data_IF_487337657395
#
_entry.id   IF_487337657395
#
_cell.length_a   1.000
_cell.length_b   1.000
_cell.length_c   1.000
_cell.angle_alpha   90.00
_cell.angle_beta   90.00
_cell.angle_gamma   90.00
#
_symmetry.space_group_name_H-M   'P 1'
#
loop_
_entity.id
_entity.type
_entity.pdbx_description
1 polymer ?
#
# COMPACT_ATOMS: atom_id res chain seq x y z
N UNK A 1 -16.29 -4.94 78.66
CA UNK A 1 -16.22 -3.58 77.74
C UNK A 1 -14.50 -3.58 77.42
N UNK A 2 -14.71 -4.75 76.15
CA UNK A 2 -13.37 -4.09 75.72
C UNK A 2 -13.73 -3.92 73.86
N UNK A 3 -13.00 -2.11 73.63
CA UNK A 3 -13.70 -1.50 72.03
C UNK A 3 -12.33 -2.47 71.48
N UNK A 4 -12.86 -3.15 70.22
CA UNK A 4 -11.42 -3.56 68.69
C UNK A 4 -12.01 -2.55 67.68
N UNK A 5 -10.56 -1.71 67.93
CA UNK A 5 -10.55 -0.42 66.60
C UNK A 5 -10.06 -1.03 65.67
N UNK A 6 -11.49 -1.26 64.57
CA UNK A 6 -10.26 -2.01 62.93
C UNK A 6 -10.04 -0.94 62.82
N UNK A 7 -9.04 -0.97 62.37
CA UNK A 7 -7.71 -0.44 61.39
C UNK A 7 -8.17 -0.31 59.39
N UNK A 8 -8.65 0.25 59.03
CA UNK A 8 -9.00 0.17 57.67
C UNK A 8 -7.04 0.58 56.92
N UNK A 9 -6.70 0.12 56.18
CA UNK A 9 -5.73 0.25 55.39
C UNK A 9 -6.57 0.65 53.60
N UNK A 10 -6.27 1.97 53.66
CA UNK A 10 -6.30 2.16 52.45
C UNK A 10 -4.97 1.83 51.52
N UNK A 11 -5.16 1.03 50.36
CA UNK A 11 -4.16 1.24 48.87
C UNK A 11 -4.52 1.96 48.18
N UNK A 12 -3.84 3.08 48.06
CA UNK A 12 -4.07 4.23 46.97
C UNK A 12 -3.30 3.46 45.68
N UNK A 13 -4.00 3.01 44.81
CA UNK A 13 -3.16 2.24 43.51
C UNK A 13 -2.97 4.08 42.82
N UNK A 14 -1.02 4.28 42.83
CA UNK A 14 -1.40 5.29 42.28
C UNK A 14 -0.83 4.67 40.65
N UNK A 15 -1.66 5.32 39.75
CA UNK A 15 -1.83 5.36 38.70
C UNK A 15 -0.41 6.12 38.12
N UNK A 16 0.38 5.94 37.53
CA UNK A 16 1.49 5.83 36.83
C UNK A 16 1.69 7.02 35.54
N UNK A 17 1.55 8.25 35.83
CA UNK A 17 1.25 9.13 34.40
C UNK A 17 2.38 9.21 33.43
N UNK A 18 3.33 8.31 33.94
CA UNK A 18 4.66 8.00 33.05
C UNK A 18 5.18 7.86 31.57
N UNK A 19 4.16 7.01 31.17
CA UNK A 19 4.58 6.62 29.79
C UNK A 19 4.02 7.77 28.47
N UNK A 20 3.00 8.73 29.25
CA UNK A 20 2.84 9.71 28.50
C UNK A 20 3.90 10.83 28.16
N UNK A 21 4.30 11.19 29.23
CA UNK A 21 5.26 12.16 29.31
C UNK A 21 6.74 11.87 28.57
N UNK A 22 7.24 10.70 28.65
CA UNK A 22 8.29 10.26 27.71
C UNK A 22 8.16 10.29 26.09
N UNK A 23 7.17 9.78 25.79
CA UNK A 23 6.78 9.98 24.36
C UNK A 23 6.78 11.20 23.63
N UNK A 24 5.93 12.06 24.58
CA UNK A 24 6.74 13.98 24.18
C UNK A 24 7.55 14.52 24.35
N UNK A 25 8.76 14.09 25.00
CA UNK A 25 10.12 14.62 25.11
C UNK A 25 10.80 13.38 24.12
N UNK A 26 10.48 12.66 23.56
CA UNK A 26 11.23 12.07 22.09
C UNK A 26 11.14 12.57 20.75
N UNK A 27 10.09 12.79 20.65
CA UNK A 27 9.77 13.74 19.21
C UNK A 27 10.07 15.08 19.39
N UNK A 28 10.18 15.57 20.89
CA UNK A 28 10.55 17.32 21.03
C UNK A 28 11.85 17.02 20.90
N UNK A 29 12.97 16.05 21.56
CA UNK A 29 14.33 15.87 21.23
C UNK A 29 14.65 15.90 19.72
N UNK A 30 13.77 15.25 18.75
CA UNK A 30 13.93 14.80 17.85
C UNK A 30 13.85 15.85 16.83
N UNK A 31 12.86 17.15 17.11
CA UNK A 31 12.63 18.65 16.38
C UNK A 31 13.67 19.30 17.08
N UNK A 32 14.16 19.19 18.17
CA UNK A 32 15.11 20.64 18.28
C UNK A 32 16.50 19.65 17.41
N UNK A 33 17.11 18.28 17.35
CA UNK A 33 17.94 18.17 16.43
C UNK A 33 17.44 18.39 15.21
N UNK A 34 16.60 18.29 14.56
CA UNK A 34 16.45 18.81 13.30
C UNK A 34 16.40 20.38 12.83
N UNK A 35 16.29 21.29 13.79
CA UNK A 35 16.35 22.79 13.69
C UNK A 35 17.75 23.05 13.57
N UNK A 36 18.73 21.56 13.93
CA UNK A 36 19.92 22.39 13.27
C UNK A 36 20.40 21.55 12.10
N UNK A 37 19.49 21.26 11.41
CA UNK A 37 19.83 20.41 10.51
C UNK A 37 19.28 21.01 8.93
N UNK A 38 20.14 20.87 7.67
CA UNK A 38 19.47 21.68 6.69
C UNK A 38 18.00 20.98 5.85
N UNK A 39 17.59 21.86 5.36
CA UNK A 39 16.39 21.19 4.73
C UNK A 39 16.22 20.17 4.01
N UNK A 40 15.36 19.19 3.87
CA UNK A 40 15.25 18.01 3.45
C UNK A 40 14.27 18.18 1.89
N UNK A 41 14.74 17.37 1.03
CA UNK A 41 14.28 16.53 -0.04
C UNK A 41 13.57 15.35 0.17
N UNK A 42 12.53 15.29 -0.41
CA UNK A 42 11.50 13.97 -0.08
C UNK A 42 10.75 13.56 -0.91
N UNK A 43 11.01 12.41 -1.62
CA UNK A 43 10.49 11.56 -2.98
C UNK A 43 9.25 11.15 -2.73
N UNK A 44 8.13 10.98 -3.37
CA UNK A 44 7.25 9.94 -3.39
C UNK A 44 6.37 9.58 -4.89
N UNK A 45 5.98 8.91 -4.94
CA UNK A 45 5.35 8.44 -6.67
C UNK A 45 3.82 9.07 -6.35
N UNK A 46 2.91 9.49 -5.84
CA UNK A 46 2.32 10.48 -5.70
C UNK A 46 2.62 12.12 -5.70
N UNK A 47 1.87 12.81 -5.97
CA UNK A 47 1.87 14.55 -6.32
C UNK A 47 1.34 15.05 -4.35
N UNK A 48 0.65 14.12 -3.53
CA UNK A 48 0.36 14.77 -2.64
C UNK A 48 1.58 14.73 -1.54
N UNK A 49 2.47 14.36 -1.60
CA UNK A 49 4.19 14.45 -1.14
C UNK A 49 4.32 16.07 -0.93
N UNK A 50 3.98 16.47 -2.31
CA UNK A 50 3.32 18.25 -1.85
C UNK A 50 3.42 19.08 -1.14
N UNK A 51 2.05 18.94 -0.84
CA UNK A 51 0.83 19.07 0.29
C UNK A 51 1.67 18.39 1.47
N UNK A 52 1.95 17.37 1.49
CA UNK A 52 2.65 16.89 2.85
C UNK A 52 3.96 17.74 3.40
N UNK A 53 4.80 17.82 2.50
CA UNK A 53 5.89 18.74 2.90
C UNK A 53 5.93 20.11 3.14
N UNK A 54 5.10 21.13 2.36
CA UNK A 54 4.50 22.21 2.94
C UNK A 54 3.76 22.13 4.20
N UNK A 55 2.95 20.88 4.86
CA UNK A 55 2.03 21.19 6.23
C UNK A 55 2.87 20.55 6.76
N UNK A 56 4.17 19.49 6.79
CA UNK A 56 5.05 19.98 7.62
C UNK A 56 6.01 20.84 8.05
N UNK A 57 6.41 21.61 7.09
CA UNK A 57 7.20 22.62 6.57
C UNK A 57 6.41 23.80 7.41
N UNK A 58 4.96 23.67 7.52
CA UNK A 58 4.14 24.90 8.71
C UNK A 58 4.27 24.39 10.00
N UNK A 59 4.08 23.16 10.25
CA UNK A 59 3.82 22.53 11.22
C UNK A 59 4.95 22.32 12.17
N UNK A 60 6.24 22.34 11.89
CA UNK A 60 7.47 22.42 12.87
C UNK A 60 8.64 23.32 12.40
N UNK A 61 7.94 24.31 11.59
CA UNK A 61 9.11 25.40 11.01
C UNK A 61 10.54 25.26 10.48
N UNK A 62 10.58 23.61 10.35
CA UNK A 62 11.40 23.03 9.11
C UNK A 62 10.88 23.23 7.56
N UNK A 63 12.20 23.10 6.68
CA UNK A 63 12.30 23.19 5.54
C UNK A 63 12.24 21.80 4.76
N UNK A 64 10.82 21.36 4.12
CA UNK A 64 10.92 20.25 3.54
C UNK A 64 10.65 20.63 2.14
N UNK A 65 10.94 19.92 0.72
CA UNK A 65 10.33 19.89 -0.21
C UNK A 65 10.09 18.48 -0.81
N UNK A 66 8.60 18.46 -1.37
CA UNK A 66 8.23 17.63 -1.73
C UNK A 66 8.24 17.53 -3.31
N UNK A 67 8.70 16.36 -4.01
CA UNK A 67 9.44 15.86 -5.21
C UNK A 67 8.27 14.94 -5.39
N UNK A 68 7.22 15.16 -6.71
CA UNK A 68 6.54 13.67 -7.09
C UNK A 68 7.75 12.73 -8.36
N UNK A 69 7.95 12.01 -8.27
CA UNK A 69 8.63 10.92 -8.59
C UNK A 69 8.91 9.40 -8.37
N UNK A 70 8.48 9.00 -9.82
CA UNK A 70 7.99 7.31 -10.13
C UNK A 70 9.03 6.72 -9.14
N UNK A 71 8.72 5.73 -8.86
CA UNK A 71 9.63 4.67 -7.30
C UNK A 71 10.81 4.29 -8.28
N UNK A 72 10.89 3.46 -9.69
CA UNK A 72 12.00 3.11 -10.18
C UNK A 72 13.43 4.38 -10.44
N UNK A 73 12.81 5.35 -10.80
CA UNK A 73 13.65 6.72 -10.17
C UNK A 73 13.87 7.38 -9.25
N UNK A 74 13.24 7.36 -8.59
CA UNK A 74 13.60 7.36 -7.30
C UNK A 74 15.02 6.52 -6.55
N UNK A 75 14.38 5.27 -6.50
CA UNK A 75 15.45 3.98 -6.81
C UNK A 75 16.92 4.23 -7.12
N UNK A 76 17.26 4.70 -8.32
CA UNK A 76 17.95 5.01 -9.47
C UNK A 76 18.66 6.00 -9.02
N UNK A 77 17.83 7.51 -8.52
CA UNK A 77 18.46 8.37 -8.28
C UNK A 77 19.34 8.34 -6.49
N UNK A 78 18.86 6.93 -5.76
CA UNK A 78 19.36 6.99 -4.53
C UNK A 78 20.93 6.28 -4.57
N UNK A 79 20.71 5.47 -5.58
CA UNK A 79 21.72 4.59 -5.97
C UNK A 79 22.95 5.43 -6.56
N UNK A 80 22.72 6.35 -7.48
CA UNK A 80 23.13 6.97 -8.20
C UNK A 80 24.63 8.16 -7.04
N UNK A 81 23.42 8.65 -6.20
CA UNK A 81 23.91 9.64 -4.98
C UNK A 81 24.66 8.99 -4.12
N UNK A 82 24.89 7.63 -3.68
CA UNK A 82 25.09 6.92 -3.21
C UNK A 82 26.62 6.41 -3.34
N UNK A 83 26.47 6.03 -4.74
CA UNK A 83 27.86 5.82 -5.77
C UNK A 83 28.57 7.04 -5.40
N UNK A 84 28.36 8.48 -5.81
CA UNK A 84 28.99 9.46 -6.14
C UNK A 84 29.33 10.27 -4.55
N UNK A 85 28.83 9.60 -3.67
CA UNK A 85 28.71 10.13 -2.25
C UNK A 85 28.30 11.86 -2.15
N UNK A 86 27.52 11.97 -3.12
CA UNK A 86 26.72 13.08 -2.70
C UNK A 86 25.26 13.11 -2.95
N UNK A 87 24.64 12.92 -1.11
CA UNK A 87 23.34 12.88 -0.95
C UNK A 87 22.52 13.84 -1.13
N UNK A 88 21.35 13.71 -1.81
CA UNK A 88 20.42 15.01 -2.11
C UNK A 88 18.82 14.54 -1.39
N UNK A 89 18.49 13.42 -2.10
CA UNK A 89 17.71 12.41 -1.41
C UNK A 89 17.98 12.29 -0.33
N UNK A 90 16.63 12.88 1.25
CA UNK A 90 16.73 12.83 2.20
C UNK A 90 15.92 11.44 2.88
N UNK A 91 14.67 11.71 1.98
CA UNK A 91 13.41 10.57 2.25
C UNK A 91 12.64 10.04 1.06
N UNK A 92 12.36 8.79 0.87
CA UNK A 92 11.85 8.39 -0.03
C UNK A 92 10.37 7.27 0.44
N UNK A 93 9.42 7.27 -0.11
CA UNK A 93 8.69 6.97 -0.03
C UNK A 93 8.48 6.17 -1.18
N UNK A 94 8.81 4.85 -1.24
CA UNK A 94 8.31 4.04 -2.15
C UNK A 94 7.47 2.69 -2.32
N UNK A 95 6.39 2.91 -3.51
CA UNK A 95 5.66 2.12 -4.18
C UNK A 95 6.44 1.18 -4.52
N UNK A 96 7.62 0.47 -4.33
CA UNK A 96 8.38 -0.97 -5.01
C UNK A 96 8.85 -1.46 -3.48
N UNK A 97 8.29 -2.05 -2.97
CA UNK A 97 8.88 -3.16 -1.59
C UNK A 97 9.69 -3.78 -1.83
N UNK A 98 10.35 -4.49 -3.02
CA UNK A 98 11.25 -5.65 -3.52
C UNK A 98 12.53 -4.83 -3.41
N UNK A 99 12.30 -3.84 -4.91
CA UNK A 99 13.47 -3.17 -5.69
C UNK A 99 13.98 -2.57 -4.12
N UNK A 100 13.19 -1.50 -3.06
CA UNK A 100 13.79 -0.81 -2.38
C UNK A 100 14.68 -2.00 -1.13
N UNK A 101 14.02 -3.03 -0.96
CA UNK A 101 14.99 -4.00 -0.12
C UNK A 101 15.65 -4.42 -0.75
N UNK A 102 16.24 -5.21 -1.96
CA UNK A 102 16.82 -5.72 -2.64
C UNK A 102 18.18 -4.72 -2.68
N UNK A 103 17.53 -3.59 -3.34
CA UNK A 103 18.76 -2.23 -4.02
C UNK A 103 18.85 -1.25 -2.97
N UNK A 104 18.73 -1.01 -1.94
CA UNK A 104 18.46 0.01 -1.41
C UNK A 104 18.97 -0.44 0.09
N UNK A 105 18.34 -1.65 0.65
CA UNK A 105 18.38 -1.49 2.21
C UNK A 105 19.19 -2.66 2.18
N UNK A 106 19.47 -3.85 1.25
CA UNK A 106 20.73 -4.78 1.70
C UNK A 106 22.22 -4.37 1.16
N UNK A 107 22.05 -3.02 0.00
CA UNK A 107 23.26 -2.77 -0.09
C UNK A 107 23.88 -1.47 0.83
N UNK A 108 23.29 -1.38 1.79
CA UNK A 108 23.06 -0.02 2.99
C UNK A 108 23.29 1.89 2.37
N UNK A 109 22.79 1.61 0.38
CA UNK A 109 22.28 2.98 0.27
C UNK A 109 21.51 3.38 0.54
N UNK A 110 19.86 3.05 1.89
CA UNK A 110 19.33 3.62 2.37
C UNK A 110 19.16 2.59 3.32
N UNK A 111 18.35 3.48 4.55
CA UNK A 111 18.23 2.36 6.15
C UNK A 111 16.74 2.66 6.38
N UNK A 112 16.40 1.39 7.19
CA UNK A 112 14.82 2.07 7.54
C UNK A 112 15.15 2.17 9.07
N UNK A 113 13.83 3.13 9.57
CA UNK A 113 13.88 4.03 11.06
C UNK A 113 12.39 3.58 11.14
N UNK A 114 12.10 3.18 12.32
CA UNK A 114 10.81 2.66 12.77
C UNK A 114 10.79 3.80 14.50
N UNK A 115 9.41 4.78 14.71
CA UNK A 115 9.39 5.22 15.50
C UNK A 115 8.63 4.76 16.90
N UNK A 116 9.89 3.90 17.73
CA UNK A 116 9.32 3.14 18.79
C UNK A 116 8.55 2.98 19.80
N UNK A 117 7.56 4.92 20.10
CA UNK A 117 6.09 5.35 20.20
C UNK A 117 4.97 4.76 19.64
N UNK A 118 5.36 4.12 18.26
CA UNK A 118 4.14 3.86 17.97
C UNK A 118 3.92 2.04 17.86
N UNK A 119 4.64 1.33 18.59
CA UNK A 119 5.02 0.35 18.33
C UNK A 119 3.64 -0.41 18.86
N UNK A 120 2.66 0.36 19.87
CA UNK A 120 1.45 -0.36 20.00
C UNK A 120 0.27 -0.33 18.89
N UNK A 121 0.48 0.38 17.98
CA UNK A 121 -0.41 0.84 16.94
C UNK A 121 -0.14 0.70 15.72
N UNK A 122 1.07 0.06 15.03
CA UNK A 122 1.93 -0.20 14.15
C UNK A 122 1.88 -1.87 14.21
N UNK A 123 1.72 -2.84 13.56
CA UNK A 123 1.98 -4.29 13.51
C UNK A 123 3.39 -4.21 13.23
N UNK A 124 3.93 -5.43 13.94
CA UNK A 124 5.09 -5.87 13.10
C UNK A 124 5.70 -6.04 12.01
N UNK A 125 4.61 -6.31 11.40
CA UNK A 125 4.92 -7.02 9.78
C UNK A 125 5.04 -5.46 8.88
N UNK A 126 5.00 -4.48 9.11
CA UNK A 126 4.81 -3.30 8.69
C UNK A 126 6.19 -2.17 9.48
N UNK A 127 6.64 -2.66 10.26
CA UNK A 127 7.85 -2.25 10.32
C UNK A 127 9.12 -2.28 10.04
N UNK A 128 9.62 -3.20 9.50
CA UNK A 128 10.96 -3.33 8.77
C UNK A 128 10.13 -4.03 7.08
N UNK A 129 10.36 -3.78 5.96
CA UNK A 129 10.41 -2.41 6.05
C UNK A 129 9.39 -1.51 6.75
N UNK A 130 9.57 -0.50 7.52
CA UNK A 130 8.12 0.54 7.39
C UNK A 130 7.49 1.13 6.14
N UNK A 131 6.03 0.20 6.54
CA UNK A 131 5.15 0.55 5.37
C UNK A 131 4.42 1.96 6.06
N UNK A 132 4.25 2.90 5.02
CA UNK A 132 3.86 4.45 6.18
C UNK A 132 2.04 4.15 5.58
N UNK A 133 2.06 3.69 4.42
CA UNK A 133 0.61 3.39 4.00
C UNK A 133 0.10 2.29 3.16
N UNK A 134 -0.66 1.31 3.06
CA UNK A 134 -0.97 0.43 2.56
C UNK A 134 -2.23 1.14 1.51
N UNK A 135 -2.20 1.15 -0.55
CA UNK A 135 -2.59 1.44 -1.48
C UNK A 135 -3.36 0.12 -1.81
N UNK A 136 -4.85 0.14 -1.47
CA UNK A 136 -5.50 -0.59 -2.58
C UNK A 136 -5.62 -0.83 -3.98
N UNK A 137 -5.84 -2.10 -4.62
CA UNK A 137 -6.18 -1.91 -5.83
C UNK A 137 -7.27 -3.30 -5.63
N UNK A 138 -8.56 -2.28 -5.87
CA UNK A 138 -10.00 -3.38 -6.21
C UNK A 138 -10.33 -3.71 -7.53
N UNK A 139 -11.18 -4.69 -7.47
CA UNK A 139 -11.72 -5.23 -8.82
C UNK A 139 -12.91 -3.98 -8.84
N UNK A 140 -12.77 -3.39 -10.08
CA UNK A 140 -14.16 -2.25 -10.12
C UNK A 140 -15.08 -3.36 -11.40
N UNK A 141 -16.57 -2.50 -10.91
CA UNK A 141 -17.04 -2.90 -12.27
C UNK A 141 -18.23 -1.22 -12.53
N UNK A 142 -18.95 -1.34 -13.76
CA UNK A 142 -19.84 0.02 -14.10
C UNK A 142 -21.24 0.10 -13.29
N UNK A 143 -21.29 0.94 -12.23
CA UNK A 143 -22.86 0.92 -11.78
C UNK A 143 -23.56 1.75 -13.02
N UNK A 144 -23.81 1.81 -13.79
CA UNK A 144 -24.44 2.91 -14.74
C UNK A 144 -24.93 1.69 -15.87
N UNK A 145 -23.92 0.32 -15.91
CA UNK A 145 -24.46 -0.84 -16.64
C UNK A 145 -24.85 -1.87 -15.60
N UNK A 146 -24.36 -2.40 -14.40
CA UNK A 146 -24.94 -3.11 -13.44
C UNK A 146 -25.26 -2.62 -12.03
N UNK A 147 -26.40 -3.54 -11.75
CA UNK A 147 -26.49 -2.84 -9.74
C UNK A 147 -25.95 -3.43 -9.04
N UNK A 148 -25.33 -4.89 -9.31
CA UNK A 148 -24.67 -5.11 -8.87
C UNK A 148 -22.78 -5.52 -9.34
N UNK A 149 -21.82 -5.99 -8.72
CA UNK A 149 -20.86 -6.74 -9.57
C UNK A 149 -21.64 -7.78 -10.21
N UNK A 150 -21.53 -7.94 -11.79
CA UNK A 150 -21.42 -9.01 -12.38
C UNK A 150 -21.02 -10.33 -12.21
N UNK A 151 -19.53 -10.20 -11.21
CA UNK A 151 -19.15 -11.49 -10.90
C UNK A 151 -19.10 -12.08 -9.14
N UNK A 152 -18.84 -12.90 -9.20
CA UNK A 152 -18.91 -13.04 -7.39
C UNK A 152 -17.10 -14.06 -7.31
N UNK A 153 -16.77 -14.88 -8.15
CA UNK A 153 -15.63 -15.39 -8.22
C UNK A 153 -14.21 -14.88 -9.09
N UNK A 154 -13.23 -14.59 -8.45
CA UNK A 154 -12.09 -14.21 -9.22
C UNK A 154 -12.09 -15.24 -10.41
N UNK A 155 -12.15 -16.79 -10.54
CA UNK A 155 -11.70 -17.76 -11.50
C UNK A 155 -12.99 -17.23 -12.77
N UNK A 156 -14.29 -16.14 -12.58
CA UNK A 156 -14.60 -16.10 -13.87
C UNK A 156 -14.03 -15.12 -14.62
N UNK A 157 -13.08 -14.15 -14.46
CA UNK A 157 -12.54 -13.60 -15.11
C UNK A 157 -11.46 -14.27 -16.27
N UNK A 158 -11.36 -15.71 -15.66
CA UNK A 158 -11.05 -16.50 -16.69
C UNK A 158 -11.86 -17.11 -17.94
N UNK A 159 -12.80 -17.24 -17.76
CA UNK A 159 -14.14 -17.68 -18.23
C UNK A 159 -14.10 -16.41 -19.79
N UNK A 160 -14.64 -17.30 -21.08
CA UNK A 160 -15.02 -16.85 -22.14
C UNK A 160 -15.43 -15.64 -22.24
N UNK A 161 -16.58 -15.48 -21.21
CA UNK A 161 -17.67 -14.16 -21.18
C UNK A 161 -16.76 -13.03 -21.14
N UNK A 162 -15.60 -12.76 -20.14
CA UNK A 162 -14.52 -12.19 -19.94
C UNK A 162 -13.36 -11.58 -20.79
N UNK A 163 -13.61 -12.85 -22.00
CA UNK A 163 -12.29 -12.60 -22.89
C UNK A 163 -12.31 -11.06 -23.54
N UNK A 164 -10.83 -10.75 -23.29
CA UNK A 164 -10.74 -9.04 -23.25
C UNK A 164 -11.93 -7.85 -23.06
N UNK A 165 -12.60 -8.62 -21.82
CA UNK A 165 -13.56 -7.91 -21.23
C UNK A 165 -12.54 -7.70 -19.84
N UNK A 166 -12.15 -7.90 -19.60
CA UNK A 166 -11.16 -7.83 -18.32
C UNK A 166 -9.83 -6.46 -18.45
N UNK A 167 -10.11 -5.62 -18.00
CA UNK A 167 -8.74 -4.46 -17.91
C UNK A 167 -8.23 -4.40 -16.28
N UNK A 168 -6.79 -4.05 -16.51
CA UNK A 168 -5.66 -3.70 -15.78
C UNK A 168 -4.31 -3.15 -16.38
N UNK A 169 -3.78 -2.64 -15.52
CA UNK A 169 -2.41 -2.30 -15.78
C UNK A 169 -1.33 -3.04 -16.61
N UNK A 170 -0.41 -2.80 -17.45
CA UNK A 170 0.63 -4.12 -17.78
C UNK A 170 0.98 -4.69 -17.56
N UNK A 171 1.42 -5.84 -16.41
CA UNK A 171 2.02 -6.21 -15.11
C UNK A 171 3.70 -6.37 -15.59
N UNK A 172 3.95 -6.00 -17.03
CA UNK A 172 5.77 -6.16 -17.05
C UNK A 172 5.46 -4.82 -16.89
N UNK A 173 5.22 -3.44 -16.97
CA UNK A 173 5.14 -1.86 -17.05
C UNK A 173 4.78 -1.71 -15.18
N UNK A 174 4.27 -2.49 -14.22
CA UNK A 174 3.55 -2.88 -12.93
C UNK A 174 4.26 -3.59 -12.57
N UNK A 175 5.47 -3.05 -11.54
CA UNK A 175 5.96 -4.45 -10.94
C UNK A 175 5.22 -4.89 -9.83
N UNK A 176 4.34 -4.04 -8.69
CA UNK A 176 3.56 -4.57 -7.84
C UNK A 176 2.47 -5.60 -8.35
N UNK A 177 2.29 -6.13 -9.54
CA UNK A 177 1.03 -6.50 -9.87
C UNK A 177 1.85 -8.11 -10.08
N UNK A 178 2.99 -8.19 -10.90
CA UNK A 178 3.54 -9.55 -10.70
C UNK A 178 4.23 -9.60 -9.18
N UNK A 179 4.76 -8.92 -8.20
CA UNK A 179 4.98 -9.18 -7.03
C UNK A 179 3.81 -9.50 -5.86
N UNK A 180 2.38 -9.14 -6.27
CA UNK A 180 1.23 -9.53 -6.03
C UNK A 180 0.50 -10.66 -6.31
N UNK A 181 1.07 -11.71 -7.61
CA UNK A 181 0.93 -13.17 -7.88
C UNK A 181 1.97 -13.77 -7.12
N UNK A 182 3.31 -13.33 -6.76
CA UNK A 182 3.93 -14.12 -6.09
C UNK A 182 3.49 -14.20 -4.57
N UNK A 183 3.43 -12.99 -4.15
CA UNK A 183 2.26 -12.84 -2.75
C UNK A 183 0.84 -13.91 -2.42
N UNK A 184 0.25 -13.66 -3.63
CA UNK A 184 -1.24 -14.73 -3.43
C UNK A 184 -0.24 -16.08 -3.73
N UNK A 185 0.66 -16.49 -4.52
CA UNK A 185 1.12 -17.99 -4.12
C UNK A 185 2.08 -18.57 -3.21
N UNK A 186 2.48 -17.64 -2.48
CA UNK A 186 2.89 -17.93 -1.67
C UNK A 186 2.15 -17.90 -0.42
N UNK A 187 1.21 -17.40 0.08
CA UNK A 187 0.39 -16.36 1.17
C UNK A 187 -1.00 -16.79 1.09
N UNK A 188 -1.68 -16.83 -0.08
CA UNK A 188 -3.30 -17.21 -0.67
C UNK A 188 -3.58 -17.96 -1.51
N UNK A 189 -2.29 -19.26 -1.46
CA UNK A 189 -2.65 -20.39 -2.97
C UNK A 189 -3.92 -21.18 -1.52
N UNK A 190 -3.83 -21.73 -1.08
CA UNK A 190 -4.74 -22.39 -0.42
C UNK A 190 -6.10 -21.65 -0.40
N UNK A 191 -6.55 -20.30 -0.58
CA UNK A 191 -7.51 -19.90 -0.66
C UNK A 191 -7.98 -19.38 -2.03
N UNK A 192 -6.90 -19.16 -3.17
CA UNK A 192 -7.24 -19.52 -4.63
C UNK A 192 -7.73 -20.60 -5.16
N UNK A 193 -7.33 -21.90 -4.59
CA UNK A 193 -7.70 -23.42 -4.56
C UNK A 193 -8.87 -23.70 -3.91
N UNK A 194 -9.19 -23.05 -2.88
CA UNK A 194 -10.83 -23.25 -2.70
C UNK A 194 -11.60 -22.56 -3.37
N UNK A 195 -11.55 -21.24 -3.60
CA UNK A 195 -12.35 -20.64 -4.68
C UNK A 195 -12.34 -21.42 -6.49
N UNK A 196 -11.23 -21.71 -6.75
CA UNK A 196 -11.35 -22.34 -7.91
C UNK A 196 -12.34 -24.11 -7.31
N UNK A 197 -12.51 -24.50 -6.52
CA UNK A 197 -13.42 -25.94 -6.46
C UNK A 197 -14.78 -25.15 -6.15
N UNK A 198 -14.74 -24.25 -5.31
CA UNK A 198 -16.24 -23.14 -5.17
C UNK A 198 -16.94 -22.90 -6.80
N UNK A 199 -16.22 -22.46 -7.68
CA UNK A 199 -16.60 -22.06 -8.86
C UNK A 199 -17.28 -23.22 -10.01
N UNK A 200 -15.84 -24.03 -9.82
CA UNK A 200 -16.03 -25.55 -10.33
C UNK A 200 -16.30 -26.19 -10.25
N UNK A 201 -16.74 -26.34 -8.72
CA UNK A 201 -17.03 -27.99 -8.39
C UNK A 201 -16.56 -29.13 -8.10
N UNK A 202 -15.08 -28.94 -8.33
CA UNK A 202 -14.22 -29.73 -8.57
C UNK A 202 -12.72 -29.26 -7.70
N UNK A 203 -11.92 -30.04 -7.40
CA UNK A 203 -10.61 -29.41 -7.07
C UNK A 203 -9.91 -29.44 -8.29
N UNK A 204 -8.96 -28.23 -8.02
CA UNK A 204 -7.66 -27.61 -9.13
C UNK A 204 -7.15 -29.48 -9.22
N UNK A 205 -6.76 -29.73 -10.66
CA UNK A 205 -6.28 -30.65 -11.05
C UNK A 205 -5.17 -30.66 -10.85
N UNK A 206 -4.26 -31.51 -11.03
CA UNK A 206 -2.30 -31.64 -10.72
C UNK A 206 -2.07 -30.74 -9.21
N UNK A 207 -0.60 -31.04 -9.12
CA UNK A 207 0.09 -30.42 -8.30
C UNK A 207 0.24 -28.92 -8.19
N UNK A 208 -0.16 -28.14 -9.26
CA UNK A 208 0.03 -26.65 -9.44
C UNK A 208 -0.39 -25.70 -8.76
N UNK A 209 0.38 -24.59 -8.41
CA UNK A 209 0.16 -23.56 -7.77
C UNK A 209 -1.39 -22.99 -8.43
N UNK A 210 -2.46 -23.00 -7.44
CA UNK A 210 -3.49 -22.66 -7.96
C UNK A 210 -3.72 -20.62 -8.66
N UNK A 211 -2.67 -20.24 -7.82
CA UNK A 211 -2.43 -18.93 -8.24
C UNK A 211 -1.66 -18.50 -10.05
N UNK A 212 -1.02 -19.83 -10.31
CA UNK A 212 -0.51 -19.99 -11.28
C UNK A 212 -1.06 -20.74 -12.34
N UNK A 213 -1.90 -21.38 -11.86
CA UNK A 213 -2.79 -21.61 -12.63
C UNK A 213 -4.05 -20.76 -13.38
N UNK A 214 -4.18 -19.92 -12.10
CA UNK A 214 -5.38 -18.67 -12.27
C UNK A 214 -4.23 -17.68 -13.62
N UNK A 215 -3.17 -17.02 -12.68
CA UNK A 215 -2.37 -16.03 -13.64
C UNK A 215 -2.26 -16.78 -15.32
N UNK A 216 -1.76 -17.55 -15.46
CA UNK A 216 -1.74 -18.30 -16.54
C UNK A 216 -3.41 -17.90 -17.36
N UNK A 217 -4.57 -18.70 -16.89
CA UNK A 217 -5.68 -18.37 -17.67
C UNK A 217 -6.21 -16.66 -17.32
N UNK A 218 -5.69 -16.22 -16.87
CA UNK A 218 -6.37 -14.62 -16.86
C UNK A 218 -5.24 -14.18 -17.88
N UNK A 219 -4.75 -14.30 -18.01
CA UNK A 219 -3.40 -13.97 -19.12
C UNK A 219 -3.40 -14.63 -20.81
N UNK A 220 -4.19 -15.77 -20.47
CA UNK A 220 -4.60 -16.73 -22.09
C UNK A 220 -6.36 -15.61 -22.33
N UNK A 221 -6.65 -15.02 -21.65
CA UNK A 221 -8.35 -14.80 -22.04
C UNK A 221 -8.09 -13.04 -22.44
N UNK A 222 -6.87 -12.53 -22.33
CA UNK A 222 -6.26 -11.73 -23.38
C UNK A 222 -6.77 -10.16 -22.48
N UNK A 223 -6.64 -10.04 -21.58
CA UNK A 223 -7.14 -8.79 -20.69
C UNK A 223 -6.85 -7.38 -21.38
N UNK A 224 -7.46 -6.56 -21.27
CA UNK A 224 -6.94 -5.16 -21.87
C UNK A 224 -5.98 -4.46 -20.92
N UNK A 225 -4.72 -4.66 -21.31
CA UNK A 225 -3.47 -3.93 -21.09
C UNK A 225 -3.38 -2.47 -21.32
N UNK A 226 -3.03 -1.66 -19.80
CA UNK A 226 -3.03 -0.23 -20.20
C UNK A 226 -1.76 0.06 -19.85
N UNK A 227 -1.29 1.47 -19.73
CA UNK A 227 -0.36 2.05 -19.43
C UNK A 227 -0.36 2.62 -18.10
N UNK A 228 -1.86 3.36 -17.69
CA UNK A 228 -2.71 3.71 -16.47
C UNK A 228 -3.47 3.21 -16.04
N UNK A 229 -3.62 3.63 -14.12
CA UNK A 229 -4.33 2.75 -14.16
C UNK A 229 -5.75 3.76 -13.92
N UNK A 230 -5.56 5.64 -14.72
CA UNK A 230 -6.70 5.74 -15.07
C UNK A 230 -7.21 5.45 -16.53
N UNK A 231 -6.35 5.13 -17.61
CA UNK A 231 -7.03 4.16 -19.10
C UNK A 231 -7.51 3.13 -18.32
N UNK A 232 -7.66 2.02 -17.65
CA UNK A 232 -8.34 0.82 -16.40
C UNK A 232 -9.21 1.26 -16.43
N UNK A 233 -9.75 2.41 -15.53
CA UNK A 233 -11.14 2.95 -14.67
C UNK A 233 -11.69 3.55 -15.96
N UNK A 234 -11.05 4.18 -16.84
CA UNK A 234 -11.79 4.78 -18.56
C UNK A 234 -12.64 3.78 -19.14
N UNK A 235 -12.03 2.50 -18.65
CA UNK A 235 -12.52 1.43 -20.03
C UNK A 235 -13.65 0.95 -19.09
N UNK A 236 -13.74 0.78 -17.63
CA UNK A 236 -14.80 0.06 -16.86
C UNK A 236 -15.71 1.57 -17.10
N UNK A 237 -15.49 2.51 -16.70
CA UNK A 237 -16.46 3.37 -16.04
C UNK A 237 -16.54 4.32 -16.66
N UNK A 238 -16.27 5.18 -18.20
CA UNK A 238 -16.02 6.47 -18.26
C UNK A 238 -17.77 6.69 -18.86
N UNK A 239 -17.95 8.03 -18.96
CA UNK A 239 -19.49 8.37 -19.25
C UNK A 239 -20.50 7.76 -20.22
N UNK A 240 -19.88 7.08 -21.47
CA UNK A 240 -19.64 6.81 -23.10
C UNK A 240 -19.72 5.33 -22.54
N UNK A 241 -19.50 4.40 -21.52
CA UNK A 241 -19.07 2.79 -21.95
C UNK A 241 -20.37 2.53 -22.24
N UNK A 242 -20.68 1.70 -23.18
CA UNK A 242 -22.01 0.95 -23.27
C UNK A 242 -21.37 -0.93 -23.10
N UNK A 243 -20.17 -0.49 -23.25
CA UNK A 243 -19.25 -2.56 -23.44
C UNK A 243 -19.08 -2.57 -21.19
N UNK A 244 -19.63 -3.67 -21.07
CA UNK A 244 -19.07 -4.38 -19.76
C UNK A 244 -17.80 -4.90 -19.26
N UNK A 245 -16.91 -4.45 -18.39
CA UNK A 245 -15.47 -4.41 -18.41
C UNK A 245 -16.18 -4.55 -16.82
N UNK A 246 -14.88 -5.44 -16.40
CA UNK A 246 -14.02 -5.73 -14.88
C UNK A 246 -12.83 -4.97 -14.78
N UNK A 247 -12.17 -4.38 -14.50
CA UNK A 247 -11.14 -3.31 -13.99
C UNK A 247 -10.68 -3.77 -12.64
N UNK A 248 -9.24 -3.87 -12.46
CA UNK A 248 -8.62 -3.77 -11.54
C UNK A 248 -8.21 -2.36 -11.29
N UNK A 249 -8.07 -1.55 -10.51
CA UNK A 249 -7.65 -0.23 -10.27
C UNK A 249 -7.56 0.47 -8.68
N UNK A 250 -7.12 1.24 -8.68
CA UNK A 250 -6.51 1.68 -6.98
C UNK A 250 -8.42 2.67 -6.68
N UNK A 251 -8.23 2.58 -5.39
CA UNK A 251 -9.18 3.32 -4.99
C UNK A 251 -9.34 4.66 -4.88
N UNK A 252 -8.21 5.44 -5.41
CA UNK A 252 -7.58 6.80 -5.80
C UNK A 252 -8.71 7.19 -7.07
N UNK A 253 -8.89 6.33 -7.89
CA UNK A 253 -9.97 6.52 -8.82
C UNK A 253 -11.63 6.89 -8.61
N UNK A 254 -12.03 6.50 -7.79
CA UNK A 254 -13.00 6.49 -6.99
C UNK A 254 -13.78 8.17 -7.42
N UNK A 255 -12.48 8.70 -6.99
CA UNK A 255 -12.80 10.76 -6.71
C UNK A 255 -13.68 10.99 -7.96
N UNK A 256 -13.10 10.14 -8.97
CA UNK A 256 -13.33 10.66 -10.47
C UNK A 256 -14.80 10.41 -10.78
N UNK A 257 -15.47 9.46 -10.05
CA UNK A 257 -17.09 9.32 -9.93
C UNK A 257 -17.34 10.82 -9.71
N UNK A 258 -16.94 11.40 -9.02
CA UNK A 258 -17.49 13.34 -8.96
C UNK A 258 -17.32 14.06 -10.48
N UNK A 259 -16.75 13.33 -11.83
CA UNK A 259 -16.20 13.98 -12.62
C UNK A 259 -17.52 13.82 -13.22
N UNK A 260 -18.67 12.09 -13.59
CA UNK A 260 -19.10 11.73 -13.92
C UNK A 260 -19.25 10.00 -14.51
N UNK A 261 -17.84 9.41 -13.72
CA UNK A 261 -17.45 8.15 -13.57
C UNK A 261 -18.39 7.21 -12.77
N UNK A 262 -18.21 6.11 -13.02
CA UNK A 262 -19.95 5.41 -12.92
C UNK A 262 -18.90 4.11 -12.14
N UNK A 263 -17.53 3.98 -11.39
CA UNK A 263 -16.79 3.05 -10.58
C UNK A 263 -17.69 2.52 -9.44
N UNK A 264 -17.75 0.97 -9.34
CA UNK A 264 -18.36 0.49 -8.34
C UNK A 264 -17.46 -1.04 -7.61
N UNK A 265 -17.48 -0.46 -6.78
CA UNK A 265 -16.48 -1.91 -6.25
C UNK A 265 -16.91 -3.38 -5.87
N UNK A 266 -16.32 -4.64 -6.89
CA UNK A 266 -17.16 -6.12 -6.45
C UNK A 266 -17.05 -6.47 -5.53
N UNK A 267 -18.07 -6.19 -4.26
CA UNK A 267 -17.48 -6.30 -2.94
C UNK A 267 -17.83 -7.66 -2.11
N UNK A 268 -18.68 -8.61 -2.91
CA UNK A 268 -18.47 -10.19 -2.39
C UNK A 268 -17.71 -10.39 -3.49
N UNK A 269 -17.01 -10.20 -3.83
CA UNK A 269 -16.13 -11.14 -4.65
C UNK A 269 -14.94 -11.97 -3.84
N UNK A 270 -15.09 -14.06 -3.98
CA UNK A 270 -14.64 -14.53 -3.88
C UNK A 270 -12.79 -14.92 -4.20
N UNK A 271 -11.94 -14.80 -3.66
CA UNK A 271 -11.45 -15.09 -2.46
C UNK A 271 -11.33 -13.17 -1.83
N UNK A 272 -11.20 -12.32 -2.48
CA UNK A 272 -10.49 -11.09 -2.07
C UNK A 272 -11.85 -10.18 -3.55
N UNK A 273 -11.68 -9.06 -3.09
CA UNK A 273 -12.40 -8.08 -3.60
C UNK A 273 -11.16 -7.16 -4.45
N UNK A 274 -10.14 -7.21 -3.96
CA UNK A 274 -8.56 -6.63 -4.52
C UNK A 274 -7.20 -7.26 -3.57
N UNK A 275 -6.54 -6.17 -3.62
CA UNK A 275 -5.00 -6.33 -2.43
C UNK A 275 -4.71 -5.47 -2.21
N UNK A 276 -3.90 -5.22 -1.03
CA UNK A 276 -2.63 -3.88 -0.73
C UNK A 276 -1.49 -4.12 -1.15
N UNK A 277 -0.98 -2.74 -1.27
CA UNK A 277 0.86 -2.87 -1.53
C UNK A 277 0.72 -1.46 -0.84
N UNK A 278 2.55 -1.61 0.01
CA UNK A 278 2.73 -1.06 0.63
C UNK A 278 3.72 0.30 -0.11
N UNK A 279 3.53 1.77 0.23
CA UNK A 279 4.33 2.49 0.52
C UNK A 279 5.38 3.07 1.83
N UNK A 280 6.61 2.41 1.48
CA UNK A 280 7.76 2.10 2.47
C UNK A 280 8.73 3.57 2.76
N UNK A 281 8.82 3.80 3.80
CA UNK A 281 9.78 5.31 4.14
C UNK A 281 11.27 4.89 4.46
N UNK A 282 11.62 5.26 3.75
CA UNK A 282 12.92 4.99 3.70
C UNK A 282 14.07 6.50 3.89
N UNK A 283 15.39 6.08 4.77
CA UNK A 283 16.55 7.26 4.82
C UNK A 283 17.33 6.93 4.03
N UNK A 284 17.99 7.72 3.10
CA UNK A 284 19.12 7.81 2.56
C UNK A 284 19.94 7.77 3.58
N UNK A 285 21.08 6.72 3.41
CA UNK A 285 22.51 6.64 4.13
C UNK A 285 23.15 7.83 3.39
N UNK A 286 23.78 8.73 4.67
CA UNK A 286 24.96 9.59 4.41
C UNK A 286 23.87 10.88 4.12
N UNK A 287 22.33 11.12 4.39
CA UNK A 287 22.02 12.68 4.72
C UNK A 287 22.58 13.11 5.83
N UNK A 288 22.64 14.52 5.32
CA UNK A 288 22.77 15.08 6.44
C UNK A 288 21.76 16.00 7.49
N UNK A 289 20.57 15.63 7.16
CA UNK A 289 19.14 15.56 7.99
C UNK A 289 18.65 14.48 8.45
N UNK A 290 19.25 13.46 8.87
CA UNK A 290 18.62 12.19 9.90
C UNK A 290 17.24 12.55 10.43
N UNK A 291 17.60 13.84 11.90
CA UNK A 291 16.45 14.00 12.27
C UNK A 291 15.59 14.71 11.73
N UNK A 292 15.90 15.47 10.70
CA UNK A 292 14.66 15.83 10.19
C UNK A 292 14.35 14.85 8.91
N UNK A 293 14.38 13.93 8.64
CA UNK A 293 14.14 12.79 7.81
C UNK A 293 13.47 11.91 8.49
N UNK A 294 13.63 11.37 10.18
CA UNK A 294 12.78 10.70 10.95
C UNK A 294 11.92 11.15 11.22
N UNK A 295 11.54 13.03 11.90
CA UNK A 295 10.59 13.43 12.01
C UNK A 295 9.14 13.61 10.95
N UNK A 296 10.37 13.44 9.58
CA UNK A 296 9.16 13.70 8.22
C UNK A 296 8.74 12.57 7.92
N UNK A 297 8.89 11.27 8.63
CA UNK A 297 8.44 10.10 8.28
C UNK A 297 7.34 9.51 9.57
N UNK A 298 7.95 9.86 11.02
CA UNK A 298 7.09 9.84 11.75
C UNK A 298 5.27 11.12 11.44
N UNK A 299 6.07 11.79 11.12
CA UNK A 299 4.76 12.88 10.46
C UNK A 299 3.72 12.92 9.62
N UNK A 300 4.79 11.35 8.52
CA UNK A 300 3.75 10.86 7.37
C UNK A 300 2.41 10.29 8.35
N UNK A 301 3.10 9.32 9.35
CA UNK A 301 2.14 8.09 10.06
C UNK A 301 0.97 8.70 11.17
N UNK A 302 1.45 10.39 10.96
CA UNK A 302 0.13 10.98 12.07
C UNK A 302 -0.84 10.96 11.26
N UNK A 303 -2.31 11.35 11.47
CA UNK A 303 -3.32 11.61 11.12
C UNK A 303 -3.45 12.99 10.05
N UNK A 304 -2.95 13.49 10.43
CA UNK A 304 -2.37 15.08 10.00
C UNK A 304 -1.24 14.72 8.91
N UNK A 305 -0.67 13.91 8.99
CA UNK A 305 0.89 13.58 7.65
C UNK A 305 0.03 13.20 6.62
N UNK A 306 -1.41 12.02 7.01
CA UNK A 306 -1.35 11.14 6.34
C UNK A 306 -3.10 11.41 5.10
N UNK A 307 -3.73 12.28 6.09
CA UNK A 307 -4.63 12.64 5.21
C UNK A 307 -5.04 12.91 3.99
N UNK A 308 -3.86 13.48 3.06
CA UNK A 308 -4.17 13.73 1.94
C UNK A 308 -4.27 12.36 1.12
N UNK A 309 -3.21 11.32 1.45
CA UNK A 309 -3.38 10.20 0.85
C UNK A 309 -4.43 9.71 1.20
N UNK A 310 -5.31 9.37 2.67
CA UNK A 310 -6.32 8.99 2.99
C UNK A 310 -7.47 9.17 2.14
N UNK A 311 -8.08 10.63 1.75
CA UNK A 311 -8.76 10.99 0.57
C UNK A 311 -8.99 10.23 -0.79
N UNK A 312 -7.46 9.61 -0.93
CA UNK A 312 -7.66 8.35 -2.31
C UNK A 312 -7.96 6.92 -1.69
N UNK A 313 -8.11 6.81 -0.19
CA UNK A 313 -8.40 5.34 0.10
C UNK A 313 -7.40 4.79 0.16
N UNK A 314 -6.21 5.78 0.48
CA UNK A 314 -5.08 4.70 1.15
C UNK A 314 -5.15 4.90 2.79
N UNK A 315 -4.73 3.38 2.85
CA UNK A 315 -5.00 2.73 4.64
C UNK A 315 -3.68 3.58 5.40
N UNK A 316 -3.68 3.83 6.37
CA UNK A 316 -2.98 4.29 7.30
C UNK A 316 -2.35 2.78 7.65
N UNK A 317 -0.85 2.51 8.21
CA UNK A 317 -0.27 1.45 9.27
C UNK A 317 -0.94 1.43 10.23
N UNK A 318 -0.94 2.12 10.63
CA UNK A 318 -1.69 2.82 12.08
C UNK A 318 -2.89 2.20 12.12
N UNK A 319 -3.60 1.40 13.22
CA UNK A 319 -4.52 0.70 13.69
C UNK A 319 -5.47 1.42 14.03
N UNK A 320 -5.49 2.16 14.51
CA UNK A 320 -5.86 4.13 15.34
C UNK A 320 -6.26 4.91 14.37
N UNK A 321 -5.80 5.00 13.17
CA UNK A 321 -6.19 5.86 12.42
C UNK A 321 -7.34 5.25 10.77
N UNK A 322 -8.47 6.01 11.12
CA UNK A 322 -9.69 5.31 9.79
C UNK A 322 -9.48 6.37 8.90
N UNK A 323 -9.96 5.83 7.90
CA UNK A 323 -10.61 6.50 6.59
C UNK A 323 -11.19 7.92 6.97
N UNK A 324 -11.07 8.84 6.38
CA UNK A 324 -11.92 9.64 6.23
C UNK A 324 -13.62 9.26 5.92
N UNK A 325 -14.80 9.55 6.35
CA UNK A 325 -15.66 9.30 5.74
C UNK A 325 -16.20 9.89 4.40
N UNK A 326 -15.51 11.11 3.89
CA UNK A 326 -15.86 11.63 2.86
C UNK A 326 -14.59 10.36 1.59
N UNK A 327 -13.97 9.72 2.07
CA UNK A 327 -13.41 9.01 1.04
C UNK A 327 -14.20 8.39 0.07
N UNK A 328 -14.58 8.56 -1.07
CA UNK A 328 -14.90 8.56 -2.21
C UNK A 328 -15.33 6.70 -2.47
N UNK A 329 -14.81 6.44 -2.40
CA UNK A 329 -14.70 4.90 -2.62
C UNK A 329 -15.68 3.84 -1.19
N UNK A 330 -15.34 4.00 -0.08
CA UNK A 330 -16.02 3.45 0.95
C UNK A 330 -15.17 2.21 0.97
N UNK A 331 -13.91 2.24 1.07
CA UNK A 331 -12.88 0.97 0.81
C UNK A 331 -12.44 0.88 2.55
N UNK A 332 -13.11 1.66 3.81
CA UNK A 332 -12.63 1.76 4.93
C UNK A 332 -13.75 0.53 5.40
N UNK A 333 -14.82 0.26 4.92
CA UNK A 333 -15.61 -0.64 5.46
C UNK A 333 -15.22 -1.90 4.78
N UNK A 334 -14.57 -1.95 4.03
CA UNK A 334 -14.59 -3.18 3.10
C UNK A 334 -12.72 -3.70 3.04
N UNK A 335 -11.98 -3.04 4.18
CA UNK A 335 -10.70 -3.26 4.10
C UNK A 335 -9.91 -5.07 4.38
N UNK A 336 -11.05 -5.57 5.21
CA UNK A 336 -10.90 -6.77 5.81
C UNK A 336 -10.82 -7.71 4.47
N UNK A 337 -11.30 -7.80 3.65
CA UNK A 337 -11.63 -8.61 2.71
C UNK A 337 -10.63 -8.22 1.46
N UNK A 338 -9.95 -7.68 1.83
CA UNK A 338 -8.51 -7.52 0.56
C UNK A 338 -7.58 -8.43 0.76
N UNK A 339 -6.84 -8.74 0.39
CA UNK A 339 -5.34 -9.88 0.14
C UNK A 339 -4.50 -8.24 0.99
N UNK A 340 -3.89 -9.06 1.53
CA UNK A 340 -2.83 -7.92 2.33
C UNK A 340 -1.45 -8.22 2.08
N UNK A 341 -0.68 -7.39 1.56
CA UNK A 341 0.60 -7.39 1.27
C UNK A 341 1.63 -7.56 2.06
N UNK A 342 2.35 -8.44 2.32
CA UNK A 342 4.10 -8.79 3.35
C UNK A 342 4.70 -7.88 3.13
N UNK A 343 5.13 -7.02 3.92
CA UNK A 343 6.77 -6.53 3.15
C UNK A 343 7.40 -6.88 3.49
N UNK A 344 7.47 -8.17 4.58
CA UNK A 344 8.47 -8.77 5.20
C UNK A 344 8.74 -9.74 4.51
N UNK A 345 8.22 -10.04 3.19
CA UNK A 345 9.05 -10.85 2.17
C UNK A 345 9.30 -10.30 0.76
N UNK A 346 9.52 -9.29 0.87
CA UNK A 346 9.72 -8.28 -0.05
C UNK A 346 10.76 -9.03 -1.35
N UNK A 347 11.99 -9.48 -0.76
CA UNK A 347 13.15 -9.99 -0.92
C UNK A 347 12.95 -11.23 -1.72
N UNK A 348 11.76 -11.79 -1.25
CA UNK A 348 11.50 -13.56 -2.31
C UNK A 348 10.07 -12.91 -3.20
N UNK A 349 9.69 -11.46 -3.26
CA UNK A 349 9.37 -11.08 -4.65
C UNK A 349 10.60 -10.34 -5.47
N UNK A 350 11.23 -9.82 -5.26
CA UNK A 350 12.36 -9.78 -6.03
C UNK A 350 12.81 -10.63 -6.67
N UNK A 351 13.14 -11.88 -5.64
CA UNK A 351 14.14 -12.81 -7.11
C UNK A 351 12.95 -13.50 -7.47
N UNK A 352 11.67 -13.85 -7.61
CA UNK A 352 10.70 -14.47 -8.10
C UNK A 352 10.21 -13.40 -9.38
N UNK A 353 10.62 -12.22 -9.24
CA UNK A 353 9.79 -11.11 -10.58
C UNK A 353 9.70 -11.53 -11.65
N UNK A 354 11.19 -12.16 -12.16
CA UNK A 354 11.55 -12.19 -13.30
C UNK A 354 10.26 -13.95 -13.52
N UNK A 355 10.58 -14.74 -12.94
CA UNK A 355 9.53 -16.14 -13.17
C UNK A 355 8.37 -16.02 -13.34
N UNK A 356 7.77 -14.66 -12.37
CA UNK A 356 6.64 -13.82 -12.56
C UNK A 356 5.95 -13.18 -13.95
N UNK A 357 7.12 -12.32 -14.44
CA UNK A 357 6.95 -11.58 -15.55
C UNK A 357 7.02 -12.67 -17.19
N UNK A 358 7.94 -13.96 -16.24
CA UNK A 358 8.18 -15.18 -18.09
C UNK A 358 6.50 -15.50 -18.02
N UNK A 359 5.87 -15.96 -16.92
CA UNK A 359 4.29 -16.54 -17.09
C UNK A 359 4.05 -16.12 -17.45
N UNK A 360 3.79 -14.53 -17.16
CA UNK A 360 2.60 -13.52 -18.06
C UNK A 360 2.89 -13.57 -19.57
N UNK A 361 4.11 -13.76 -19.97
CA UNK A 361 4.47 -13.11 -21.07
C UNK A 361 4.34 -14.33 -21.97
N UNK A 362 4.63 -15.31 -21.60
CA UNK A 362 4.40 -16.73 -22.24
C UNK A 362 3.03 -17.11 -22.41
N UNK A 363 2.12 -16.61 -21.78
CA UNK A 363 0.56 -17.14 -21.67
C UNK A 363 0.23 -16.08 -22.15
N UNK A 364 0.33 -14.96 -21.91
CA UNK A 364 -0.72 -13.20 -22.64
C UNK A 364 -0.91 -13.52 -24.30
N UNK A 365 -2.05 -13.92 -24.84
CA UNK A 365 -2.61 -13.76 -25.68
C UNK A 365 -3.21 -12.00 -26.01
N UNK A 366 -2.95 -11.44 -27.51
CA UNK A 366 -2.85 -10.13 -28.00
C UNK A 366 -4.46 -10.15 -28.75
#
# INVERSE_FOLDING_TARGET
MRSLSRLAIAISLASSPMAWAEHSSAIDDLLEAARQEPAITVYDSTGKIIEQAEAFSKKYGLKAEGVKSKAPHTLERIIREAQAGNIQTDVAILADAPAAAAQLLDTGFAYNWFPDELVDTISERYRDPLAIVMAPNVWTYNTALHDTCPIGNIWELTEPEWTRRVTMQDPLGKPSYVDWFNQMAQHGDEAMAAAYEAHYGHPLANEESATSAWVKALAANAPLLTDSDSNAAEAVASPDQQDSFIGLTSTAKFRDNANGMTLGICEDLDPWLGWTYPSIGLIASGTQSPNAAKLFLYYLLTEEGIAPQAQDGKISTRSDIALPASEPSGIGALKAQLFDYSPGTAIDDWENRQDWQDLWMLNYRR
#
